data_IF_624221272069
#
_entry.id   IF_624221272069
#
_cell.length_a   1.000
_cell.length_b   1.000
_cell.length_c   1.000
_cell.angle_alpha   90.00
_cell.angle_beta   90.00
_cell.angle_gamma   90.00
#
_symmetry.space_group_name_H-M   'P 1'
#
loop_
_entity.id
_entity.type
_entity.pdbx_description
1 polymer ?
#
# COMPACT_ATOMS: atom_id res chain seq x y z
N UNK A 1 7.12 9.24 7.94
CA UNK A 1 6.40 8.41 8.49
C UNK A 1 6.70 6.87 7.97
N UNK A 2 6.31 5.62 9.34
CA UNK A 2 6.65 4.74 9.36
C UNK A 2 5.54 3.72 8.33
N UNK A 3 6.05 2.51 7.95
CA UNK A 3 5.06 1.32 7.29
C UNK A 3 4.35 0.96 8.35
N UNK A 4 3.12 0.72 8.53
CA UNK A 4 2.85 -0.33 9.78
C UNK A 4 2.66 -1.86 8.86
N UNK A 5 3.21 -2.64 9.47
CA UNK A 5 3.28 -4.10 9.06
C UNK A 5 2.12 -4.91 10.03
N UNK A 6 1.26 -5.89 8.91
CA UNK A 6 0.74 -6.49 9.85
C UNK A 6 0.28 -7.84 9.57
N UNK A 7 0.43 -9.11 10.53
CA UNK A 7 0.71 -9.86 10.29
C UNK A 7 -0.70 -10.61 9.69
N UNK A 8 -0.96 -11.17 8.75
CA UNK A 8 -2.15 -11.60 7.79
C UNK A 8 -2.17 -13.86 8.03
N UNK A 9 -1.19 -14.17 8.72
CA UNK A 9 -1.18 -15.21 8.09
C UNK A 9 -1.85 -16.22 8.59
N UNK A 10 -3.06 -15.97 9.66
CA UNK A 10 -4.09 -16.68 10.61
C UNK A 10 -5.05 -16.19 9.70
N UNK A 11 -5.41 -15.42 9.11
CA UNK A 11 -6.88 -15.48 8.35
C UNK A 11 -7.04 -15.32 7.04
N UNK A 12 -5.78 -16.09 6.29
CA UNK A 12 -5.86 -16.92 4.77
C UNK A 12 -6.61 -15.46 4.10
N UNK A 13 -6.32 -13.96 4.00
CA UNK A 13 -6.68 -13.03 3.31
C UNK A 13 -6.69 -13.44 2.03
N UNK A 14 -8.04 -13.91 1.50
CA UNK A 14 -8.41 -14.30 -0.05
C UNK A 14 -8.22 -13.09 -0.78
N UNK A 15 -7.81 -12.98 -2.03
CA UNK A 15 -8.08 -11.94 -2.79
C UNK A 15 -9.31 -10.88 -3.00
N UNK A 16 -10.29 -11.64 -2.95
CA UNK A 16 -11.25 -11.19 -3.18
C UNK A 16 -11.49 -9.81 -1.78
N UNK A 17 -10.87 -10.40 -0.81
CA UNK A 17 -11.40 -9.94 0.97
C UNK A 17 -9.73 -8.29 0.94
N UNK A 18 -8.86 -9.09 0.27
CA UNK A 18 -7.84 -7.97 -0.17
C UNK A 18 -8.48 -7.04 -1.03
N UNK A 19 -9.36 -7.28 -1.93
CA UNK A 19 -9.48 -6.46 -2.92
C UNK A 19 -10.62 -5.24 -2.54
N UNK A 20 -11.96 -6.37 -1.47
CA UNK A 20 -12.58 -5.11 -0.87
C UNK A 20 -11.58 -4.22 0.66
N UNK A 21 -11.06 -4.70 0.73
CA UNK A 21 -10.39 -3.79 1.97
C UNK A 21 -9.55 -2.79 1.23
N UNK A 22 -9.10 -2.91 -0.12
CA UNK A 22 -8.40 -1.79 -0.74
C UNK A 22 -9.46 -0.68 -1.31
N UNK A 23 -10.67 -1.18 -1.69
CA UNK A 23 -11.73 -0.26 -1.84
C UNK A 23 -12.36 0.66 -1.08
N UNK A 24 -12.43 -0.21 0.29
CA UNK A 24 -12.87 0.55 1.32
C UNK A 24 -11.96 1.66 2.05
N UNK A 25 -10.15 1.47 1.84
CA UNK A 25 -9.32 2.15 2.22
C UNK A 25 -8.80 3.19 0.91
N UNK A 26 -9.29 3.69 0.01
CA UNK A 26 -8.73 4.54 -0.87
C UNK A 26 -7.81 5.13 -0.68
N UNK A 27 -7.49 6.03 0.46
CA UNK A 27 -6.92 6.83 0.66
C UNK A 27 -5.68 6.17 1.00
N UNK A 28 -5.73 4.98 1.75
CA UNK A 28 -4.39 4.49 2.27
C UNK A 28 -3.95 3.34 0.97
N UNK A 29 -2.08 3.40 0.85
CA UNK A 29 -1.65 2.25 0.04
C UNK A 29 -1.97 0.93 0.86
N UNK A 30 -2.45 0.05 0.49
CA UNK A 30 -2.23 -1.31 0.71
C UNK A 30 -1.19 -2.18 0.13
N UNK A 31 -0.31 -3.20 0.76
CA UNK A 31 0.11 -4.21 -0.20
C UNK A 31 0.05 -4.94 0.42
N UNK A 32 0.21 -6.63 -0.27
CA UNK A 32 0.23 -8.03 0.01
C UNK A 32 1.69 -8.32 0.01
N UNK A 33 2.44 -8.96 0.88
CA UNK A 33 4.16 -9.38 0.16
C UNK A 33 3.49 -11.04 -0.27
N UNK A 34 5.19 -11.53 0.07
CA UNK A 34 5.19 -12.81 -0.49
C UNK A 34 4.44 -13.82 0.85
N UNK A 35 5.29 -13.03 2.08
CA UNK A 35 4.70 -14.18 3.42
C UNK A 35 3.50 -13.52 3.57
N UNK A 36 2.54 -13.14 3.37
CA UNK A 36 1.14 -13.03 3.53
C UNK A 36 1.05 -11.69 4.43
N UNK A 37 1.93 -10.93 4.43
CA UNK A 37 1.80 -9.30 5.74
C UNK A 37 0.75 -8.72 4.64
N UNK A 38 0.41 -8.01 5.14
CA UNK A 38 -0.54 -6.51 5.36
C UNK A 38 0.39 -5.37 5.13
N UNK A 39 1.34 -4.56 4.16
CA UNK A 39 1.90 -3.19 4.45
C UNK A 39 0.64 -2.27 4.31
N UNK A 40 0.70 -1.33 5.08
CA UNK A 40 0.06 -0.56 5.50
C UNK A 40 1.10 0.94 5.07
N UNK A 41 0.89 1.59 3.88
CA UNK A 41 1.98 3.10 3.92
C UNK A 41 0.97 3.84 3.66
N UNK A 42 1.65 5.24 4.28
CA UNK A 42 1.50 6.29 4.88
C UNK A 42 1.08 6.68 3.41
N UNK A 43 0.14 7.71 2.98
CA UNK A 43 -0.42 8.27 1.87
C UNK A 43 1.09 9.38 1.03
N UNK A 44 1.43 9.34 0.01
CA UNK A 44 2.21 9.60 -0.42
C UNK A 44 2.35 11.38 -0.40
N UNK A 45 2.89 11.89 0.71
CA UNK A 45 2.84 13.17 0.57
C UNK A 45 3.00 14.37 -0.25
N UNK A 46 2.79 15.55 -0.80
CA UNK A 46 2.84 16.20 -1.46
C UNK A 46 4.15 16.31 -1.88
N UNK A 47 5.35 16.63 -0.87
CA UNK A 47 7.02 16.31 -1.21
C UNK A 47 7.24 15.43 -1.78
N UNK A 48 6.53 13.68 -1.83
CA UNK A 48 7.04 12.98 -2.70
C UNK A 48 7.08 12.87 -4.27
N UNK A 49 5.38 14.28 -4.46
CA UNK A 49 5.41 13.90 -5.98
C UNK A 49 6.28 14.96 -6.66
N UNK A 50 6.43 16.06 -5.77
CA UNK A 50 7.62 16.11 -6.71
C UNK A 50 9.05 15.63 -7.72
N UNK A 51 9.26 14.52 -6.65
CA UNK A 51 10.27 13.82 -6.99
C UNK A 51 9.85 12.96 -7.95
N UNK A 52 8.45 12.42 -8.01
CA UNK A 52 8.11 11.61 -9.22
C UNK A 52 8.02 12.92 -10.60
N UNK A 53 7.49 13.78 -10.29
CA UNK A 53 7.45 14.14 -11.75
C UNK A 53 8.66 14.56 -12.12
N UNK A 54 9.95 14.74 -11.46
CA UNK A 54 11.25 15.15 -12.49
C UNK A 54 11.40 13.74 -13.11
N UNK A 55 11.09 12.56 -12.52
CA UNK A 55 11.64 10.92 -13.42
C UNK A 55 10.34 11.12 -14.51
N UNK A 56 8.96 11.50 -14.33
CA UNK A 56 8.51 10.99 -15.66
C UNK A 56 8.79 12.11 -16.60
N UNK A 57 9.49 13.12 -16.17
CA UNK A 57 9.67 14.30 -17.15
C UNK A 57 11.09 13.95 -17.53
N UNK A 58 11.55 12.87 -17.42
CA UNK A 58 12.82 12.37 -18.11
C UNK A 58 12.57 10.73 -18.79
N UNK A 59 11.35 10.56 -19.19
CA UNK A 59 11.03 9.56 -19.89
C UNK A 59 10.70 9.67 -20.98
#
# INVERSE_FOLDING_TARGET
METLILDCQSIELIDEQFYQLCNNNRDLRLERNADGDLLIMPPAGRETGHKKAGIIAQL
#
